data_IF_940842539854
#
_entry.id   IF_940842539854
#
_cell.length_a   1.000
_cell.length_b   1.000
_cell.length_c   1.000
_cell.angle_alpha   90.00
_cell.angle_beta   90.00
_cell.angle_gamma   90.00
#
_symmetry.space_group_name_H-M   'P 1'
#
loop_
_entity.id
_entity.type
_entity.pdbx_description
1 polymer ?
#
# COMPACT_ATOMS: atom_id res chain seq x y z
N UNK A 1 -0.56 25.16 -2.69
CA UNK A 1 -0.77 23.63 -2.57
C UNK A 1 0.79 22.84 -2.13
N UNK A 2 1.10 23.09 -0.71
CA UNK A 2 1.85 22.01 0.16
C UNK A 2 1.79 20.39 -0.31
N UNK A 3 3.12 19.90 -0.79
CA UNK A 3 3.41 18.69 -0.90
C UNK A 3 4.74 18.02 -0.22
N UNK A 4 3.88 17.26 0.78
CA UNK A 4 5.39 16.67 1.62
C UNK A 4 5.67 15.47 1.03
N UNK A 5 6.81 14.97 0.33
CA UNK A 5 7.15 13.68 0.12
C UNK A 5 8.32 12.72 1.26
N UNK A 6 8.19 11.88 1.20
CA UNK A 6 9.04 11.14 2.06
C UNK A 6 9.12 9.99 0.80
N UNK A 7 10.37 9.66 0.55
CA UNK A 7 11.42 8.74 0.41
C UNK A 7 11.91 7.33 0.99
N UNK A 8 11.82 6.35 0.72
CA UNK A 8 12.44 5.19 1.60
C UNK A 8 13.13 4.34 0.23
N UNK A 9 14.02 3.52 0.81
CA UNK A 9 14.79 2.54 -0.30
C UNK A 9 15.21 1.52 1.11
N UNK A 10 15.41 0.20 0.46
CA UNK A 10 16.14 -0.85 1.03
C UNK A 10 15.28 -0.95 2.33
N UNK A 11 15.83 -1.26 3.52
CA UNK A 11 15.27 -1.71 4.94
C UNK A 11 14.28 -0.89 4.89
N UNK A 12 13.95 0.42 5.39
CA UNK A 12 13.29 0.84 5.93
C UNK A 12 12.31 1.38 5.34
N UNK A 13 12.13 1.06 3.76
CA UNK A 13 11.09 0.79 2.65
C UNK A 13 9.94 -0.80 3.29
N UNK A 14 11.16 -1.64 3.33
CA UNK A 14 10.38 -2.76 3.87
C UNK A 14 9.72 -3.02 5.25
N UNK A 15 10.26 -1.73 6.23
CA UNK A 15 10.13 -1.48 7.69
C UNK A 15 8.41 -1.07 7.58
N UNK A 16 8.35 -0.16 6.69
CA UNK A 16 6.90 0.84 6.78
C UNK A 16 6.25 -0.25 5.81
N UNK A 17 6.44 -0.82 5.13
CA UNK A 17 5.28 -1.65 4.26
C UNK A 17 4.69 -2.81 5.66
N UNK A 18 5.46 -3.38 6.60
CA UNK A 18 4.75 -4.12 7.16
C UNK A 18 4.42 -3.81 8.15
N UNK A 19 4.91 -2.26 8.86
CA UNK A 19 4.12 -1.50 9.67
C UNK A 19 3.15 -0.82 9.49
N UNK A 20 2.73 -0.66 7.89
CA UNK A 20 1.41 -0.33 6.95
C UNK A 20 0.20 -1.99 7.47
N UNK A 21 0.91 -3.04 6.88
CA UNK A 21 0.12 -4.13 6.91
C UNK A 21 -0.61 -4.74 8.41
N UNK A 22 0.47 -4.05 9.41
CA UNK A 22 0.17 -4.39 10.98
C UNK A 22 -0.80 -3.21 11.56
N UNK A 23 -0.66 -2.47 10.78
CA UNK A 23 -1.72 -1.23 11.35
C UNK A 23 -3.47 -1.27 10.28
N UNK A 24 -3.48 -2.12 9.47
CA UNK A 24 -4.50 -2.22 8.10
C UNK A 24 -5.45 -3.45 9.31
N UNK A 25 -6.95 -2.49 8.81
CA UNK A 25 -8.32 -3.75 9.36
C UNK A 25 -7.83 -4.86 8.25
N UNK A 26 -8.70 -5.86 8.46
CA UNK A 26 -8.59 -7.07 7.57
C UNK A 26 -9.31 -6.88 6.11
N UNK A 27 -10.77 -5.73 6.23
CA UNK A 27 -11.49 -6.06 5.72
C UNK A 27 -10.83 -4.55 4.31
N UNK A 28 -9.82 -4.01 5.13
CA UNK A 28 -8.64 -3.00 3.66
C UNK A 28 -7.75 -4.31 3.19
N UNK A 29 -7.32 -5.00 4.02
CA UNK A 29 -6.26 -5.81 3.26
C UNK A 29 -7.31 -7.13 2.48
N UNK A 30 -8.62 -7.94 2.76
CA UNK A 30 -9.52 -8.61 1.49
C UNK A 30 -9.55 -7.56 0.72
N UNK A 31 -9.68 -6.23 0.26
CA UNK A 31 -10.25 -5.06 -0.75
C UNK A 31 -9.36 -4.79 -1.34
N UNK A 32 -7.87 -4.49 -0.94
CA UNK A 32 -6.46 -4.40 -1.50
C UNK A 32 -6.19 -6.19 -2.07
N UNK A 33 -6.57 -7.00 -1.63
CA UNK A 33 -6.11 -8.35 -2.46
C UNK A 33 -7.04 -8.48 -3.98
N UNK A 34 -8.29 -7.71 -3.58
CA UNK A 34 -9.17 -7.89 -4.65
C UNK A 34 -9.60 -6.91 -5.81
N UNK A 35 -8.43 -6.06 -5.73
CA UNK A 35 -8.16 -4.67 -6.08
C UNK A 35 -6.54 -4.51 -7.02
N UNK A 36 -5.76 -5.55 -6.49
CA UNK A 36 -4.60 -5.41 -6.86
C UNK A 36 -3.89 -5.28 -8.45
N UNK A 37 -4.88 -5.90 -9.35
CA UNK A 37 -4.78 -5.15 -10.69
C UNK A 37 -4.75 -3.92 -11.05
N UNK A 38 -6.03 -3.57 -10.82
CA UNK A 38 -6.28 -1.79 -10.08
C UNK A 38 -5.75 -0.94 -10.31
N UNK A 39 -5.11 -1.49 -8.46
CA UNK A 39 -3.72 -0.71 -8.49
C UNK A 39 -1.93 -0.88 -8.62
N UNK A 40 -2.18 -1.99 -9.36
CA UNK A 40 -0.96 -2.15 -10.06
C UNK A 40 -0.88 -1.63 -11.65
N UNK A 41 1.04 -0.41 -12.29
CA UNK A 41 0.59 -0.16 -13.49
C UNK A 41 1.56 -1.08 -14.52
N UNK A 42 1.47 -2.46 -14.30
CA UNK A 42 2.57 -3.01 -15.01
C UNK A 42 3.93 -3.30 -15.26
N UNK A 43 4.32 -1.97 -14.13
CA UNK A 43 5.77 -1.57 -13.63
C UNK A 43 6.15 -1.75 -12.87
N UNK A 44 5.66 -2.93 -11.99
CA UNK A 44 6.27 -3.20 -10.27
C UNK A 44 6.22 -1.81 -9.42
N UNK A 45 5.09 -0.99 -10.30
CA UNK A 45 4.38 -0.05 -8.57
C UNK A 45 3.01 -0.27 -8.31
N UNK A 46 2.87 -0.56 -6.76
CA UNK A 46 1.49 -0.79 -6.29
C UNK A 46 1.06 0.42 -5.70
N UNK A 47 0.09 1.25 -6.24
CA UNK A 47 -0.19 2.71 -5.74
C UNK A 47 -1.61 2.65 -4.27
N UNK A 48 -1.23 2.33 -2.88
CA UNK A 48 -1.74 2.55 -2.46
C UNK A 48 -2.61 3.92 -1.93
N UNK A 49 -3.59 4.03 -1.30
CA UNK A 49 -4.35 5.66 -1.19
C UNK A 49 -4.91 5.24 0.47
N UNK A 50 -4.32 6.07 1.29
CA UNK A 50 -4.93 5.97 2.57
C UNK A 50 -5.88 7.31 3.31
N UNK A 51 -7.15 7.35 3.86
CA UNK A 51 -7.53 8.09 4.04
C UNK A 51 -7.08 9.24 5.23
N UNK A 52 -6.81 10.55 4.79
CA UNK A 52 -5.89 11.33 5.12
C UNK A 52 -6.16 11.82 7.02
N UNK A 53 -7.79 12.14 6.74
CA UNK A 53 -7.96 12.36 8.53
C UNK A 53 -8.42 11.29 9.67
N UNK A 54 -8.24 9.82 8.67
CA UNK A 54 -7.64 8.67 9.73
C UNK A 54 -6.57 8.14 9.74
N UNK A 55 -5.58 8.83 8.78
CA UNK A 55 -4.42 8.65 8.88
C UNK A 55 -3.85 9.86 10.20
N UNK A 56 -4.23 10.96 10.00
CA UNK A 56 -3.65 11.78 11.03
C UNK A 56 -4.07 11.33 12.38
N UNK A 57 -5.23 10.34 12.69
CA UNK A 57 -5.47 9.69 13.90
C UNK A 57 -4.97 8.49 14.25
N UNK A 58 -3.75 8.24 13.45
CA UNK A 58 -3.01 7.01 13.57
C UNK A 58 -3.63 5.60 12.66
N UNK A 59 -4.97 5.62 12.48
CA UNK A 59 -5.74 4.68 11.79
C UNK A 59 -5.52 4.65 10.51
N UNK A 60 -5.05 3.30 9.69
CA UNK A 60 -5.33 3.03 8.60
C UNK A 60 -5.70 2.74 7.73
N UNK A 61 -6.50 3.00 6.98
CA UNK A 61 -7.98 3.18 5.82
C UNK A 61 -7.62 3.26 4.67
N UNK A 62 -8.12 2.30 3.53
CA UNK A 62 -7.92 2.21 2.37
C UNK A 62 -8.93 3.33 1.77
N UNK A 63 -8.36 4.61 0.96
CA UNK A 63 -9.85 5.31 0.53
C UNK A 63 -9.56 4.78 -1.15
N UNK A 64 -10.78 5.07 -1.36
CA UNK A 64 -10.36 5.96 -3.50
C UNK A 64 -11.07 7.54 -3.15
N UNK A 65 -11.28 8.21 -2.83
CA UNK A 65 -11.20 9.74 -2.39
C UNK A 65 -9.51 10.52 -2.96
N UNK A 66 -10.27 11.76 -3.77
CA UNK A 66 -9.03 12.28 -4.49
C UNK A 66 -7.95 13.17 -3.16
N UNK A 67 -8.44 13.89 -1.86
CA UNK A 67 -7.67 13.90 -0.49
C UNK A 67 -7.10 12.92 0.11
N UNK A 68 -5.75 11.84 0.06
CA UNK A 68 -5.24 11.17 0.48
C UNK A 68 -3.74 10.59 0.18
N UNK A 69 -3.54 10.36 1.38
CA UNK A 69 -1.73 10.11 1.44
C UNK A 69 -1.88 8.86 0.24
N UNK A 70 -0.67 9.47 -0.45
CA UNK A 70 -0.51 8.14 -1.46
C UNK A 70 0.99 7.44 -1.29
N UNK A 71 0.40 6.32 -1.09
CA UNK A 71 1.87 5.60 -1.00
C UNK A 71 1.90 4.35 -2.29
N UNK A 72 3.36 4.73 -2.48
CA UNK A 72 3.77 4.23 -3.86
C UNK A 72 4.66 2.68 -3.22
N UNK A 73 4.52 1.87 -3.64
CA UNK A 73 5.45 0.94 -3.13
C UNK A 73 6.11 0.42 -4.69
N UNK A 74 7.74 0.62 -5.06
CA UNK A 74 8.28 0.21 -6.08
C UNK A 74 8.57 -1.38 -5.79
N UNK A 75 8.08 -2.08 -5.85
CA UNK A 75 9.02 -3.67 -6.33
C UNK A 75 9.72 -4.22 -7.08
N UNK A 76 10.84 -5.05 -7.48
CA UNK A 76 12.10 -4.85 -8.30
C UNK A 76 11.89 -6.25 -9.62
N UNK A 77 10.65 -6.79 -9.03
CA UNK A 77 9.91 -7.60 -10.59
C UNK A 77 8.63 -6.87 -10.84
N UNK A 78 8.02 -7.01 -11.56
CA UNK A 78 6.62 -6.68 -12.56
C UNK A 78 5.29 -7.33 -12.52
N UNK A 79 5.75 -8.49 -12.54
CA UNK A 79 4.52 -9.86 -12.77
C UNK A 79 3.55 -9.28 -11.05
N UNK A 80 2.32 -9.52 -11.86
CA UNK A 80 1.47 -8.91 -11.10
C UNK A 80 1.16 -10.53 -9.75
N UNK A 81 1.16 -11.69 -9.80
CA UNK A 81 0.91 -12.67 -9.16
C UNK A 81 2.32 -12.86 -8.27
N UNK A 82 4.17 -12.30 -8.80
CA UNK A 82 5.22 -11.96 -7.98
C UNK A 82 4.95 -11.09 -6.89
N UNK A 83 4.07 -9.49 -7.42
CA UNK A 83 3.41 -8.78 -6.52
C UNK A 83 2.47 -9.14 -5.11
N UNK A 84 1.53 -9.87 -6.11
CA UNK A 84 0.20 -10.93 -4.84
C UNK A 84 1.30 -11.52 -4.09
N UNK A 85 1.91 -12.15 -4.46
CA UNK A 85 2.61 -13.21 -3.63
C UNK A 85 3.56 -12.08 -2.45
N UNK A 86 4.31 -11.04 -2.64
CA UNK A 86 5.21 -10.54 -1.95
C UNK A 86 4.18 -9.98 -1.27
N UNK A 87 3.19 -9.31 -1.01
CA UNK A 87 1.97 -8.73 -0.43
C UNK A 87 1.49 -9.92 0.76
N UNK A 88 0.94 -11.03 0.09
CA UNK A 88 0.59 -12.11 1.08
C UNK A 88 1.39 -11.91 2.25
N UNK A 89 3.19 -12.25 1.50
CA UNK A 89 4.35 -12.77 2.71
C UNK A 89 4.11 -11.38 3.75
N UNK A 90 3.83 -10.46 2.93
CA UNK A 90 4.27 -9.22 4.16
C UNK A 90 2.69 -8.57 4.99
N UNK A 91 1.85 -9.84 4.83
CA UNK A 91 0.65 -9.96 5.62
C UNK A 91 0.16 -8.31 4.80
N UNK A 92 0.01 -7.81 3.28
CA UNK A 92 -0.62 -6.68 3.53
C UNK A 92 -1.52 -7.08 3.01
N UNK A 93 -2.19 -8.15 1.92
CA UNK A 93 -3.10 -8.61 1.63
C UNK A 93 -3.71 -10.16 2.07
N UNK A 94 -4.68 -10.13 2.12
CA UNK A 94 -5.38 -11.67 2.81
C UNK A 94 -6.28 -12.09 2.07
N UNK A 95 -6.62 -13.14 1.59
CA UNK A 95 -7.19 -13.77 0.48
C UNK A 95 -9.23 -13.68 1.13
#
# INVERSE_FOLDING_TARGET
MIIYRVKLSGKGAKEVVDRLASLMREEDRKRLGGQLDLRHNGHGNLYLRFDKQKAYLGEVHLSDYEDVVKVKVKFSFRELEEIREACRRHNLIVD
#
